data_IF_203027890914
#
_entry.id   IF_203027890914
#
_cell.length_a   1.000
_cell.length_b   1.000
_cell.length_c   1.000
_cell.angle_alpha   90.00
_cell.angle_beta   90.00
_cell.angle_gamma   90.00
#
_symmetry.space_group_name_H-M   'P 1'
#
loop_
_entity.id
_entity.type
_entity.pdbx_description
1 polymer ?
#
# COMPACT_ATOMS: atom_id res chain seq x y z
N UNK A 1 1.64 20.52 -2.60
CA UNK A 1 1.42 19.64 -2.39
C UNK A 1 0.09 19.46 -1.49
N UNK A 2 -0.95 20.27 -2.29
CA UNK A 2 -2.48 19.90 -1.13
C UNK A 2 -3.01 18.64 -1.10
N UNK A 3 -2.21 18.12 -2.06
CA UNK A 3 -3.14 16.77 -2.69
C UNK A 3 -2.94 15.65 -1.24
N UNK A 4 -2.25 15.61 -0.49
CA UNK A 4 -1.64 14.58 0.35
C UNK A 4 -2.21 14.89 1.66
N UNK A 5 -2.89 16.34 1.68
CA UNK A 5 -3.21 16.80 3.12
C UNK A 5 -4.14 15.85 3.92
N UNK A 6 -3.48 15.07 5.12
CA UNK A 6 -4.61 14.48 5.89
C UNK A 6 -5.21 14.90 6.80
N UNK A 7 -6.34 15.04 7.11
CA UNK A 7 -7.19 15.92 8.18
C UNK A 7 -8.00 14.80 9.22
N UNK A 8 -8.31 14.56 10.22
CA UNK A 8 -8.40 13.88 11.22
C UNK A 8 -9.79 13.97 10.71
N UNK A 9 -10.37 12.62 11.32
CA UNK A 9 -11.94 12.76 11.33
C UNK A 9 -12.27 13.04 12.90
N UNK A 10 -13.81 14.11 12.37
CA UNK A 10 -14.68 14.35 13.82
C UNK A 10 -15.61 12.84 13.90
N UNK A 11 -14.86 11.58 14.33
CA UNK A 11 -15.94 10.41 14.30
C UNK A 11 -14.61 8.94 14.79
N UNK A 12 -15.30 8.62 15.80
CA UNK A 12 -14.91 7.24 16.00
C UNK A 12 -14.08 6.19 15.25
N UNK A 13 -13.43 6.12 14.59
CA UNK A 13 -13.36 4.66 13.64
C UNK A 13 -11.84 4.08 14.16
N UNK A 14 -12.76 2.44 13.81
CA UNK A 14 -11.44 1.42 14.14
C UNK A 14 -11.34 0.94 13.24
N UNK A 15 -9.69 0.90 12.64
CA UNK A 15 -9.07 0.16 11.31
C UNK A 15 -9.04 -1.36 11.98
N UNK A 16 -9.42 -2.27 10.85
CA UNK A 16 -8.72 -3.82 11.39
C UNK A 16 -7.90 -4.03 10.15
N UNK A 17 -6.57 -3.94 10.58
CA UNK A 17 -5.40 -3.92 9.51
C UNK A 17 -5.06 -5.75 9.01
N UNK A 18 -4.79 -6.14 7.85
CA UNK A 18 -4.46 -7.22 7.60
C UNK A 18 -2.93 -7.37 6.80
N UNK A 19 -2.12 -8.32 7.38
CA UNK A 19 -0.95 -8.17 6.53
C UNK A 19 -1.84 -9.65 5.83
N UNK A 20 -1.94 -9.68 4.55
CA UNK A 20 -1.91 -11.01 3.95
C UNK A 20 -1.06 -11.06 2.28
N UNK A 21 -0.89 -12.13 1.80
CA UNK A 21 -0.33 -12.53 0.76
C UNK A 21 -1.74 -12.92 -0.65
N UNK A 22 -1.73 -11.63 -1.22
CA UNK A 22 -2.33 -12.01 -2.50
C UNK A 22 -3.18 -13.57 -3.02
N UNK A 23 -2.37 -14.16 -2.59
CA UNK A 23 -2.81 -16.01 -3.04
C UNK A 23 -3.53 -16.48 -1.65
N UNK A 24 -3.39 -16.04 -0.61
CA UNK A 24 -4.04 -16.26 0.87
C UNK A 24 -5.77 -15.90 1.26
N UNK A 25 -6.21 -15.73 -0.14
CA UNK A 25 -7.25 -15.01 -0.14
C UNK A 25 -8.75 -15.67 -0.87
N UNK A 26 -9.85 -16.12 -0.45
CA UNK A 26 -10.14 -16.26 1.17
C UNK A 26 -10.45 -17.26 1.39
N UNK A 27 -9.53 -17.79 3.01
CA UNK A 27 -9.60 -18.78 3.96
C UNK A 27 -10.82 -19.47 4.48
N UNK A 28 -11.34 -19.10 5.03
CA UNK A 28 -13.19 -19.69 6.05
C UNK A 28 -13.92 -18.54 6.02
N UNK A 29 -14.87 -18.60 4.88
CA UNK A 29 -15.89 -17.62 4.57
C UNK A 29 -17.04 -17.58 5.46
N UNK A 30 -16.93 -18.53 5.92
CA UNK A 30 -18.12 -18.82 8.10
C UNK A 30 -17.78 -17.78 8.50
N UNK A 31 -16.38 -17.84 8.59
CA UNK A 31 -15.79 -17.28 10.15
C UNK A 31 -15.64 -15.71 9.71
N UNK A 32 -15.27 -15.62 8.30
CA UNK A 32 -15.06 -14.12 8.34
C UNK A 32 -16.46 -13.48 7.95
N UNK A 33 -17.87 -14.23 7.41
CA UNK A 33 -18.94 -13.50 7.44
C UNK A 33 -19.05 -13.32 9.29
N UNK A 34 -18.81 -13.95 9.85
CA UNK A 34 -19.08 -14.19 11.27
C UNK A 34 -18.15 -12.37 11.77
N UNK A 35 -16.83 -12.65 11.26
CA UNK A 35 -16.12 -11.43 11.95
C UNK A 35 -16.53 -10.16 11.71
N UNK A 36 -17.39 -10.15 10.24
CA UNK A 36 -17.82 -8.53 9.55
C UNK A 36 -18.88 -8.14 10.80
N UNK A 37 -19.61 -9.12 10.50
CA UNK A 37 -20.99 -8.91 11.53
C UNK A 37 -20.81 -8.37 13.02
N UNK A 38 -19.51 -8.81 13.59
CA UNK A 38 -19.39 -8.79 14.86
C UNK A 38 -18.57 -7.41 15.43
N UNK A 39 -18.18 -7.18 13.78
CA UNK A 39 -17.35 -6.25 14.24
C UNK A 39 -17.88 -4.40 13.81
N UNK A 40 -18.92 -4.94 12.76
CA UNK A 40 -20.08 -3.96 12.50
C UNK A 40 -18.93 -3.30 11.19
N UNK A 41 -18.09 -4.23 10.20
CA UNK A 41 -17.51 -3.67 9.22
C UNK A 41 -18.42 -2.72 8.16
N UNK A 42 -17.94 -1.39 7.68
CA UNK A 42 -19.20 -0.70 6.84
C UNK A 42 -18.39 -1.04 5.05
N UNK A 43 -17.04 -0.81 5.20
CA UNK A 43 -16.22 -1.51 4.41
C UNK A 43 -14.97 -1.74 3.98
N UNK A 44 -14.41 -2.13 3.19
CA UNK A 44 -13.06 -3.12 2.99
C UNK A 44 -12.22 -2.32 2.09
N UNK A 45 -11.15 -2.22 2.25
CA UNK A 45 -10.06 -1.71 1.46
C UNK A 45 -9.05 -2.68 0.92
N UNK A 46 -8.49 -3.01 -0.35
CA UNK A 46 -7.20 -3.57 -0.60
C UNK A 46 -6.19 -2.75 -1.06
N UNK A 47 -5.14 -3.22 -0.74
CA UNK A 47 -3.97 -2.38 -1.05
C UNK A 47 -2.80 -3.54 -1.81
N UNK A 48 -4.08 -4.30 -2.94
CA UNK A 48 -3.61 -5.30 -4.09
C UNK A 48 -3.73 -5.02 -5.56
N UNK A 49 -3.05 -4.76 -6.11
CA UNK A 49 -2.72 -5.21 -7.72
C UNK A 49 -3.56 -6.08 -8.48
N UNK A 50 -5.51 -5.90 -8.49
CA UNK A 50 -5.93 -7.18 -8.87
C UNK A 50 -6.96 -6.92 -9.47
N UNK A 51 -7.67 -7.19 -10.74
CA UNK A 51 -8.97 -7.34 -11.14
C UNK A 51 -9.84 -7.22 -10.84
N UNK A 52 -10.50 -6.02 -10.28
CA UNK A 52 -11.63 -5.36 -9.75
C UNK A 52 -13.07 -6.80 -10.82
N UNK A 53 -12.86 -6.67 -11.65
CA UNK A 53 -14.27 -7.74 -12.53
C UNK A 53 -14.02 -8.84 -12.00
N UNK A 54 -13.30 -9.64 -11.80
CA UNK A 54 -12.01 -11.09 -11.78
C UNK A 54 -12.78 -11.39 -10.37
N UNK A 55 -12.53 -10.25 -9.38
CA UNK A 55 -12.32 -10.32 -7.93
C UNK A 55 -14.16 -10.03 -8.02
N UNK A 56 -14.95 -9.38 -8.31
CA UNK A 56 -16.24 -9.67 -8.15
C UNK A 56 -17.42 -11.23 -8.57
N UNK A 57 -16.18 -12.34 -9.20
CA UNK A 57 -16.75 -13.33 -9.35
C UNK A 57 -16.63 -14.15 -8.22
N UNK A 58 -15.61 -13.53 -7.01
CA UNK A 58 -15.22 -14.81 -6.22
C UNK A 58 -16.45 -15.03 -4.97
N UNK A 59 -16.38 -15.86 -4.34
CA UNK A 59 -16.91 -16.33 -3.50
C UNK A 59 -17.26 -15.05 -2.24
N UNK A 60 -16.24 -14.50 -2.47
CA UNK A 60 -15.60 -12.62 -1.12
C UNK A 60 -16.77 -12.08 -1.73
N UNK A 61 -16.50 -11.75 -2.51
CA UNK A 61 -17.44 -10.32 -3.45
C UNK A 61 -18.75 -10.85 -3.22
N UNK A 62 -18.83 -12.03 -3.32
CA UNK A 62 -20.52 -12.21 -3.01
C UNK A 62 -20.73 -12.19 -1.56
N UNK A 63 -20.29 -12.73 -0.75
CA UNK A 63 -20.11 -12.62 0.51
C UNK A 63 -20.24 -10.87 1.07
N UNK A 64 -19.39 -10.36 0.56
CA UNK A 64 -19.54 -8.82 1.32
C UNK A 64 -20.73 -8.02 0.05
N UNK A 65 -21.02 -8.38 -1.01
CA UNK A 65 -22.36 -7.96 -1.50
C UNK A 65 -23.70 -8.42 -0.96
N UNK A 66 -23.55 -9.51 -0.73
CA UNK A 66 -25.16 -9.81 0.43
C UNK A 66 -25.24 -9.07 1.82
N UNK A 67 -23.69 -8.65 2.32
CA UNK A 67 -23.87 -7.98 3.47
C UNK A 67 -23.88 -6.72 2.84
N UNK A 68 -24.27 -5.87 2.23
CA UNK A 68 -24.40 -4.72 2.01
C UNK A 68 -23.07 -4.01 2.43
N UNK A 69 -21.76 -5.06 2.29
CA UNK A 69 -20.36 -4.33 2.50
C UNK A 69 -19.70 -3.54 0.93
N UNK A 70 -19.15 -1.98 0.75
CA UNK A 70 -18.69 -2.14 -0.12
C UNK A 70 -17.16 -2.45 -0.12
N UNK A 71 -16.99 -2.50 -1.43
CA UNK A 71 -14.98 -2.82 -1.37
C UNK A 71 -14.39 -1.92 -2.31
N UNK A 72 -12.76 -1.79 -2.26
CA UNK A 72 -12.25 -0.71 -2.28
C UNK A 72 -11.28 -0.88 -2.93
N UNK A 73 -10.61 -1.01 -4.07
CA UNK A 73 -9.15 -0.83 -4.56
C UNK A 73 -8.69 0.45 -4.32
N UNK A 74 -8.01 0.10 -3.26
CA UNK A 74 -6.94 1.27 -3.01
C UNK A 74 -5.24 1.59 -3.73
N UNK A 75 -5.58 2.13 -4.74
CA UNK A 75 -4.66 2.23 -6.00
C UNK A 75 -3.68 4.10 -6.11
N UNK A 76 -2.65 4.29 -6.32
CA UNK A 76 -2.21 5.30 -6.12
C UNK A 76 -2.22 5.82 -7.63
N UNK A 77 -3.12 6.49 -7.79
CA UNK A 77 -3.16 7.24 -9.76
C UNK A 77 -2.09 7.28 -10.31
N UNK A 78 -1.77 6.92 -11.76
CA UNK A 78 -1.03 7.34 -12.70
C UNK A 78 -0.78 9.11 -12.39
N UNK A 79 -1.07 9.96 -11.92
CA UNK A 79 -0.91 11.37 -12.42
C UNK A 79 0.13 11.55 -10.63
N UNK A 80 -0.78 10.84 -9.98
CA UNK A 80 -0.11 10.91 -8.25
C UNK A 80 1.15 10.68 -8.31
N UNK A 81 1.19 9.27 -9.11
CA UNK A 81 2.73 8.47 -9.01
C UNK A 81 3.66 9.67 -10.08
N UNK A 82 3.07 9.85 -11.20
CA UNK A 82 3.79 10.63 -12.25
C UNK A 82 4.60 11.85 -11.79
N UNK A 83 3.87 12.94 -11.01
CA UNK A 83 4.76 13.97 -10.16
C UNK A 83 5.98 13.27 -9.34
N UNK A 84 5.47 12.13 -8.66
CA UNK A 84 6.22 11.58 -7.65
C UNK A 84 7.86 10.53 -8.32
N UNK A 85 7.52 10.27 -9.52
CA UNK A 85 8.39 9.58 -10.45
C UNK A 85 9.05 10.12 -11.30
N UNK A 86 8.65 11.11 -11.64
CA UNK A 86 9.45 11.83 -12.68
C UNK A 86 10.99 12.42 -12.17
N UNK A 87 11.30 12.23 -11.02
CA UNK A 87 12.99 12.91 -10.72
C UNK A 87 13.31 11.41 -10.33
N UNK A 88 12.38 10.17 -10.05
CA UNK A 88 13.38 9.38 -10.25
C UNK A 88 13.75 8.21 -12.03
N UNK A 89 12.56 9.01 -12.92
CA UNK A 89 12.74 8.39 -14.20
C UNK A 89 13.65 8.89 -14.70
N UNK A 90 14.04 10.57 -14.52
CA UNK A 90 14.95 10.99 -15.18
C UNK A 90 15.99 10.61 -14.92
N UNK A 91 16.34 9.71 -13.67
CA UNK A 91 17.53 9.23 -13.09
C UNK A 91 17.41 8.31 -13.68
N UNK A 92 16.42 7.30 -13.65
CA UNK A 92 16.67 5.78 -14.43
C UNK A 92 16.92 6.11 -16.04
N UNK A 93 16.63 7.35 -17.15
CA UNK A 93 16.91 7.35 -17.77
C UNK A 93 18.52 7.33 -18.27
N UNK A 94 18.59 8.86 -16.85
CA UNK A 94 20.26 9.02 -16.68
C UNK A 94 21.49 8.00 -16.47
N UNK A 95 20.34 6.92 -15.51
CA UNK A 95 21.71 5.91 -15.57
C UNK A 95 21.59 4.98 -16.61
N UNK A 96 20.84 4.36 -17.14
CA UNK A 96 20.62 3.85 -18.76
C UNK A 96 21.56 4.40 -19.47
N UNK A 97 21.50 5.80 -19.89
CA UNK A 97 22.80 6.27 -20.81
C UNK A 97 23.98 6.07 -20.44
N UNK A 98 24.28 6.34 -18.87
CA UNK A 98 25.92 5.65 -18.36
C UNK A 98 26.07 4.46 -18.51
N UNK A 99 25.07 3.62 -17.87
CA UNK A 99 25.35 2.00 -18.18
C UNK A 99 25.18 1.68 -19.82
N UNK A 100 24.69 2.26 -20.81
CA UNK A 100 25.07 2.21 -21.96
C UNK A 100 26.78 2.87 -22.57
N UNK A 101 27.09 4.02 -22.15
CA UNK A 101 28.67 4.21 -22.30
C UNK A 101 29.47 3.12 -21.45
N UNK A 102 29.75 2.80 -20.37
CA UNK A 102 30.18 2.05 -19.95
C UNK A 102 30.36 0.90 -20.54
N UNK A 103 29.22 0.15 -20.87
CA UNK A 103 29.53 -0.73 -21.79
C UNK A 103 30.19 -0.89 -23.13
N UNK A 104 29.87 0.09 -23.54
CA UNK A 104 30.56 0.33 -24.93
C UNK A 104 31.96 0.83 -24.81
N UNK A 105 32.51 1.23 -23.48
CA UNK A 105 33.97 1.03 -23.48
C UNK A 105 34.91 0.03 -23.80
N UNK A 106 35.76 -0.01 -24.28
CA UNK A 106 36.89 -0.57 -24.90
C UNK A 106 37.52 -1.10 -23.57
N UNK A 107 38.39 0.25 -23.06
CA UNK A 107 38.74 0.01 -21.33
C UNK A 107 38.49 0.77 -20.30
N UNK A 108 37.17 -0.51 -19.64
CA UNK A 108 36.95 -0.15 -18.08
C UNK A 108 37.74 -0.13 -16.93
N UNK A 109 39.16 -0.02 -17.43
CA UNK A 109 40.27 -0.08 -16.36
C UNK A 109 40.87 0.96 -16.03
N UNK A 110 40.56 2.01 -16.98
CA UNK A 110 40.83 3.18 -17.02
C UNK A 110 40.18 4.19 -16.12
N UNK A 111 40.81 4.84 -15.64
CA UNK A 111 40.67 6.36 -14.94
C UNK A 111 39.31 6.99 -15.45
N UNK A 112 38.94 6.98 -16.89
CA UNK A 112 37.17 6.99 -17.32
C UNK A 112 36.47 5.93 -16.68
N UNK A 113 36.62 5.06 -17.25
CA UNK A 113 35.84 3.78 -16.88
C UNK A 113 35.62 3.25 -15.27
N UNK A 114 36.62 3.77 -14.62
CA UNK A 114 36.74 3.60 -13.36
C UNK A 114 35.57 4.66 -12.54
N UNK A 115 35.95 5.16 -13.12
CA UNK A 115 34.69 6.95 -12.82
C UNK A 115 33.37 6.64 -13.15
N UNK A 116 33.10 6.39 -13.78
CA UNK A 116 32.27 6.39 -15.04
C UNK A 116 31.07 5.16 -14.22
N UNK A 117 31.56 4.25 -13.67
CA UNK A 117 31.36 3.17 -12.89
C UNK A 117 31.12 3.35 -11.63
N UNK A 118 31.37 4.16 -10.85
CA UNK A 118 31.27 5.23 -9.31
C UNK A 118 30.14 5.95 -9.59
N UNK A 119 29.64 6.71 -10.75
CA UNK A 119 28.69 7.49 -11.30
C UNK A 119 27.61 6.29 -11.04
N UNK A 120 27.46 5.27 -11.80
CA UNK A 120 26.54 4.79 -12.10
C UNK A 120 26.03 3.86 -10.92
N UNK A 121 27.26 3.25 -9.54
CA UNK A 121 27.31 3.02 -8.50
C UNK A 121 26.26 3.47 -8.03
N UNK A 122 26.71 4.77 -7.47
CA UNK A 122 25.71 5.83 -6.99
C UNK A 122 25.20 6.63 -7.40
N UNK A 123 24.17 6.30 -8.30
CA UNK A 123 22.53 6.46 -8.92
C UNK A 123 21.72 5.60 -8.93
N UNK A 124 22.29 4.14 -9.36
CA UNK A 124 22.07 3.36 -8.44
C UNK A 124 21.50 3.26 -7.10
N UNK A 125 22.22 3.63 -6.44
CA UNK A 125 22.31 3.54 -4.83
C UNK A 125 20.84 4.66 -4.43
N UNK A 126 20.80 6.24 -5.55
CA UNK A 126 19.91 7.43 -5.09
C UNK A 126 18.42 6.83 -5.53
N UNK A 127 18.90 5.98 -6.83
CA UNK A 127 17.47 5.28 -7.40
C UNK A 127 16.71 5.02 -6.31
N UNK A 128 17.14 4.05 -5.69
CA UNK A 128 16.60 2.70 -4.65
C UNK A 128 16.22 3.44 -3.57
N UNK A 129 17.07 4.61 -2.75
CA UNK A 129 16.68 5.09 -1.76
C UNK A 129 15.48 5.56 -2.09
N UNK A 130 15.17 6.72 -2.93
CA UNK A 130 14.24 7.60 -3.31
C UNK A 130 12.81 6.76 -3.69
N UNK A 131 13.05 5.50 -3.98
CA UNK A 131 12.20 3.98 -4.47
C UNK A 131 11.45 3.84 -2.88
N UNK A 132 12.67 3.71 -1.99
CA UNK A 132 11.92 3.24 -0.64
C UNK A 132 11.76 4.24 0.22
N UNK A 133 11.88 5.70 -0.31
CA UNK A 133 11.39 6.97 0.22
C UNK A 133 10.04 7.09 -0.34
N UNK A 134 9.56 6.98 -1.13
CA UNK A 134 8.22 7.30 -1.87
C UNK A 134 7.14 5.92 -1.75
N UNK A 135 7.86 4.81 -1.22
CA UNK A 135 7.22 3.17 -0.83
C UNK A 135 7.09 3.48 0.47
N UNK A 136 7.50 4.19 1.52
CA UNK A 136 7.26 4.26 3.01
C UNK A 136 6.77 5.76 3.20
N UNK A 137 7.04 6.90 2.56
CA UNK A 137 6.20 8.05 2.83
C UNK A 137 4.91 8.11 1.88
N UNK A 138 5.02 8.42 0.82
CA UNK A 138 3.73 8.51 0.35
C UNK A 138 2.87 7.31 0.00
N UNK A 139 3.16 6.26 -0.03
CA UNK A 139 1.96 5.39 -0.13
C UNK A 139 1.45 4.90 1.12
N UNK A 140 2.38 4.96 2.38
CA UNK A 140 1.62 4.80 3.37
C UNK A 140 0.06 5.83 3.64
N UNK A 141 0.28 6.92 3.03
CA UNK A 141 -0.32 8.50 3.21
C UNK A 141 -1.19 8.56 2.35
N UNK A 142 -1.38 8.22 1.03
CA UNK A 142 -1.98 8.13 0.12
C UNK A 142 -3.04 6.74 0.21
N UNK A 143 -2.56 5.89 0.67
CA UNK A 143 -3.60 4.64 1.50
C UNK A 143 -4.63 5.49 2.82
N UNK A 144 -4.03 6.00 3.38
CA UNK A 144 -4.49 6.43 4.60
C UNK A 144 -5.72 7.54 4.51
N UNK A 145 -5.53 8.20 3.43
CA UNK A 145 -6.10 9.49 2.54
C UNK A 145 -7.63 8.70 1.88
N UNK A 146 -7.18 7.62 1.48
CA UNK A 146 -8.26 7.25 0.38
C UNK A 146 -9.39 6.71 1.48
N UNK A 147 -8.71 5.69 2.76
CA UNK A 147 -9.65 5.48 3.70
C UNK A 147 -10.30 6.12 4.26
N UNK A 148 -9.84 7.10 4.44
CA UNK A 148 -10.51 8.49 5.51
C UNK A 148 -11.61 9.09 4.60
N UNK A 149 -11.26 9.48 3.12
CA UNK A 149 -11.62 10.09 2.23
C UNK A 149 -13.30 9.28 1.81
N UNK A 150 -13.14 7.82 1.87
CA UNK A 150 -14.23 6.94 1.96
C UNK A 150 -15.10 7.03 3.42
N UNK A 151 -14.54 6.69 4.78
CA UNK A 151 -15.14 7.23 5.96
C UNK A 151 -16.06 8.32 5.96
N UNK A 152 -15.05 9.46 5.31
CA UNK A 152 -16.20 10.67 5.45
C UNK A 152 -18.15 10.60 4.55
N UNK A 153 -17.70 9.94 3.69
CA UNK A 153 -18.98 9.29 3.10
C UNK A 153 -19.92 8.74 3.91
N UNK A 154 -20.09 7.95 4.91
CA UNK A 154 -20.72 7.74 6.23
C UNK A 154 -20.91 8.83 7.01
N UNK A 155 -22.58 8.48 7.72
CA UNK A 155 -22.58 9.69 8.19
C UNK A 155 -22.69 9.10 9.93
N UNK A 156 -21.91 7.90 10.21
CA UNK A 156 -22.16 7.36 11.36
C UNK A 156 -21.42 7.88 12.20
N UNK A 157 -21.31 8.00 13.69
CA UNK A 157 -20.58 8.39 14.73
C UNK A 157 -18.96 7.52 14.74
N UNK A 158 -19.89 6.54 14.87
CA UNK A 158 -19.08 5.32 15.03
C UNK A 158 -18.86 4.09 13.93
N UNK A 159 -17.58 3.62 13.11
CA UNK A 159 -17.62 2.78 12.37
C UNK A 159 -16.33 1.67 12.21
N UNK A 160 -16.63 0.94 11.84
CA UNK A 160 -15.38 0.10 11.53
C UNK A 160 -15.36 -0.16 9.98
N UNK A 161 -14.00 -0.21 9.88
CA UNK A 161 -13.26 -0.46 8.26
C UNK A 161 -12.47 -1.73 8.54
N UNK A 162 -12.22 -2.70 7.12
CA UNK A 162 -11.51 -3.33 6.98
C UNK A 162 -10.00 -3.67 5.92
N UNK A 163 -8.58 -3.12 6.11
CA UNK A 163 -7.78 -2.88 4.88
C UNK A 163 -7.15 -4.35 4.75
N UNK A 164 -6.80 -4.41 3.95
CA UNK A 164 -5.90 -5.81 3.04
C UNK A 164 -4.55 -5.28 2.87
N UNK A 165 -3.51 -5.29 3.44
CA UNK A 165 -2.24 -4.91 3.01
C UNK A 165 -1.35 -5.91 2.38
N UNK A 166 -0.69 -6.03 1.28
CA UNK A 166 0.40 -6.52 0.63
C UNK A 166 0.99 -6.72 1.09
N UNK A 167 1.64 -8.44 1.35
CA UNK A 167 2.57 -9.13 1.80
C UNK A 167 4.35 -7.92 1.37
N UNK A 168 4.13 -8.11 0.05
CA UNK A 168 5.45 -7.88 -0.72
C UNK A 168 5.58 -5.91 -1.15
N UNK A 169 6.86 -5.87 -1.08
CA UNK A 169 7.77 -4.63 -1.38
C UNK A 169 8.40 -4.17 0.02
N UNK A 170 7.42 -4.06 0.78
CA UNK A 170 8.24 -3.04 2.17
C UNK A 170 7.68 -3.37 3.56
N UNK A 171 8.53 -4.05 4.27
CA UNK A 171 7.84 -4.75 5.54
C UNK A 171 7.27 -3.66 6.20
N UNK A 172 7.28 -2.64 6.09
CA UNK A 172 7.08 -1.50 6.82
C UNK A 172 6.19 -0.34 6.63
N UNK A 173 5.65 -0.70 5.33
CA UNK A 173 4.25 -0.16 4.93
C UNK A 173 2.95 -0.26 5.92
N UNK A 174 2.79 -1.15 6.18
CA UNK A 174 1.94 -1.66 7.21
C UNK A 174 2.12 -1.06 8.80
N UNK A 175 3.17 -1.02 8.89
CA UNK A 175 3.82 -0.02 10.24
C UNK A 175 3.70 1.40 9.94
N UNK A 176 3.90 1.96 9.07
CA UNK A 176 3.69 3.57 8.70
C UNK A 176 2.46 3.70 8.51
N UNK A 177 1.48 2.87 7.69
CA UNK A 177 -0.13 3.14 8.11
C UNK A 177 -0.69 2.89 9.19
N UNK A 178 -0.04 1.87 9.96
CA UNK A 178 -0.53 2.27 11.58
C UNK A 178 -0.17 3.24 12.05
N UNK A 179 0.83 4.04 11.97
CA UNK A 179 1.45 5.05 12.65
C UNK A 179 0.32 6.27 12.27
N UNK A 180 0.42 6.70 10.80
CA UNK A 180 -0.40 7.99 10.58
C UNK A 180 -1.80 7.41 10.56
N UNK A 181 -2.52 6.54 10.90
CA UNK A 181 -3.74 6.18 11.19
C UNK A 181 -4.17 6.55 12.90
N UNK A 182 -3.30 6.33 13.41
CA UNK A 182 -3.68 6.15 15.04
C UNK A 182 -2.97 7.99 15.29
N UNK A 183 -2.31 8.55 14.79
CA UNK A 183 -2.37 9.77 14.28
C UNK A 183 -3.35 10.86 13.79
N UNK A 184 -4.43 10.01 13.44
CA UNK A 184 -5.64 10.75 12.78
C UNK A 184 -6.69 10.33 13.64
N UNK A 185 -6.64 9.91 14.81
CA UNK A 185 -7.66 9.35 15.81
C UNK A 185 -8.39 7.92 15.27
N UNK A 186 -7.51 7.30 14.36
CA UNK A 186 -8.11 5.80 14.30
C UNK A 186 -7.38 4.95 15.22
N UNK A 187 -8.17 4.09 15.77
CA UNK A 187 -8.32 3.08 16.66
C UNK A 187 -7.63 2.21 15.76
N UNK A 188 -6.19 1.58 15.61
CA UNK A 188 -6.18 0.61 14.86
C UNK A 188 -5.51 -0.65 15.42
N UNK A 189 -6.25 -1.69 15.19
CA UNK A 189 -6.23 -3.60 15.28
C UNK A 189 -5.24 -4.28 14.47
N UNK A 190 -3.62 -4.42 14.50
CA UNK A 190 -3.31 -5.06 13.66
C UNK A 190 -2.87 -6.46 13.83
N UNK A 191 -3.34 -7.36 12.60
CA UNK A 191 -3.11 -8.45 12.54
C UNK A 191 -1.95 -9.27 11.73
N UNK A 192 -0.84 -9.45 12.39
CA UNK A 192 0.06 -9.88 11.91
C UNK A 192 0.97 -11.20 12.20
N UNK A 193 1.21 -12.20 11.18
CA UNK A 193 1.67 -13.32 11.41
C UNK A 193 2.20 -14.03 12.82
N UNK A 194 2.67 -13.53 13.38
CA UNK A 194 3.15 -13.61 15.08
C UNK A 194 2.05 -13.28 16.14
N UNK A 195 0.55 -12.81 15.53
CA UNK A 195 -0.39 -12.69 16.49
C UNK A 195 -0.61 -14.28 15.79
N UNK A 196 -0.95 -15.44 17.13
CA UNK A 196 -1.03 -16.64 16.66
C UNK A 196 -2.23 -16.32 16.76
N UNK A 197 -2.98 -16.85 15.52
CA UNK A 197 -4.31 -17.14 15.33
C UNK A 197 -4.73 -19.00 15.30
N UNK A 198 -4.60 -18.68 16.51
CA UNK A 198 -5.19 -19.91 17.12
C UNK A 198 -6.61 -20.17 17.84
N UNK A 199 -7.18 -18.73 17.69
CA UNK A 199 -8.52 -18.15 17.99
C UNK A 199 -9.10 -17.06 17.19
N UNK A 200 -8.80 -16.73 16.45
CA UNK A 200 -8.85 -15.89 15.08
C UNK A 200 -8.76 -15.59 13.72
N UNK A 201 -9.40 -17.23 13.04
CA UNK A 201 -9.60 -17.22 11.57
C UNK A 201 -8.68 -17.07 10.77
N UNK A 202 -7.52 -18.34 10.19
CA UNK A 202 -7.30 -18.31 8.92
C UNK A 202 -7.18 -18.99 8.03
#
# INVERSE_FOLDING_TARGET
MEVLELKPLKKRVKAYVFKKSRHEFPGDIKALSQFLKDKNIKFITFDFDFNMKEFSKTEFAHLLNDMGISYHQVDIPEYAMGYIYEDILEKEELFKELVEEYQSMEDKDSYKGLSLKNWIDMLRDEIQEKEINLSLKIRPQWIAKKMLDICRTYNEEEMAFMHFVQEDICEDICSELTKILRNLNVRVIQYTKKHNVKHIVF
#
